data_IF_165317647950
#
_entry.id   IF_165317647950
#
_cell.length_a   1.000
_cell.length_b   1.000
_cell.length_c   1.000
_cell.angle_alpha   90.00
_cell.angle_beta   90.00
_cell.angle_gamma   90.00
#
_symmetry.space_group_name_H-M   'P 1'
#
loop_
_entity.id
_entity.type
_entity.pdbx_description
1 polymer ?
#
# COMPACT_ATOMS: atom_id res chain seq x y z
N UNK A 1 6.23 -19.41 3.08
CA UNK A 1 5.98 -20.95 4.06
C UNK A 1 6.60 -22.03 2.90
N UNK A 2 6.97 -23.27 3.58
CA UNK A 2 7.66 -24.39 2.75
C UNK A 2 6.42 -24.67 1.77
N UNK A 3 6.65 -25.65 0.51
CA UNK A 3 5.75 -26.19 -0.24
C UNK A 3 5.24 -25.00 -1.75
N UNK A 4 4.85 -25.56 -2.24
CA UNK A 4 4.13 -25.19 -3.64
C UNK A 4 2.62 -24.64 -2.84
N UNK A 5 2.46 -23.31 -3.47
CA UNK A 5 1.16 -22.48 -3.18
C UNK A 5 0.91 -21.72 -4.54
N UNK A 6 0.20 -22.00 -4.66
CA UNK A 6 -1.49 -20.60 -5.31
C UNK A 6 -1.74 -19.59 -4.87
N UNK A 7 -1.95 -18.74 -5.43
CA UNK A 7 -2.93 -17.83 -5.09
C UNK A 7 -3.30 -16.78 -6.14
N UNK A 8 -4.10 -16.23 -5.64
CA UNK A 8 -4.99 -15.07 -6.75
C UNK A 8 -5.77 -14.54 -6.19
N UNK A 9 -6.53 -13.00 -6.79
CA UNK A 9 -7.05 -12.28 -6.22
C UNK A 9 -8.08 -11.86 -7.39
N UNK A 10 -9.74 -11.77 -7.48
CA UNK A 10 -10.66 -11.59 -8.12
C UNK A 10 -11.13 -10.35 -7.83
N UNK A 11 -11.14 -9.03 -8.68
CA UNK A 11 -11.57 -7.37 -7.45
C UNK A 11 -12.84 -7.12 -8.91
N UNK A 12 -14.25 -7.44 -8.26
CA UNK A 12 -15.07 -6.54 -8.75
C UNK A 12 -15.43 -5.15 -8.83
N UNK A 13 -15.39 -4.25 -9.62
CA UNK A 13 -15.61 -3.03 -9.11
C UNK A 13 -16.92 -2.50 -10.06
N UNK A 14 -18.00 -1.62 -9.20
CA UNK A 14 -18.81 -1.15 -9.43
C UNK A 14 -18.62 0.26 -8.93
N UNK A 15 -18.87 1.31 -10.27
CA UNK A 15 -18.55 2.87 -9.58
C UNK A 15 -19.66 3.92 -10.38
N UNK A 16 -19.96 4.44 -9.62
CA UNK A 16 -21.05 5.88 -10.24
C UNK A 16 -20.46 6.95 -9.91
N UNK A 17 -20.93 8.75 -10.69
CA UNK A 17 -20.10 9.48 -10.35
C UNK A 17 -20.88 10.56 -11.22
N UNK A 18 -21.31 11.58 -10.10
CA UNK A 18 -22.28 12.25 -10.88
C UNK A 18 -21.72 13.67 -10.53
N UNK A 19 -21.70 14.49 -11.99
CA UNK A 19 -20.90 14.99 -12.12
C UNK A 19 -21.78 16.87 -12.67
N UNK A 20 -21.66 17.88 -11.61
CA UNK A 20 -21.88 19.09 -12.38
C UNK A 20 -21.70 20.20 -13.20
N UNK A 21 -22.52 20.47 -13.95
CA UNK A 21 -22.06 21.60 -15.01
C UNK A 21 -21.27 22.67 -14.65
N UNK A 22 -20.60 23.25 -14.95
CA UNK A 22 -20.15 24.60 -13.73
C UNK A 22 -20.53 25.46 -14.16
N UNK A 23 -21.30 26.43 -12.85
CA UNK A 23 -21.73 27.28 -12.42
C UNK A 23 -21.14 28.44 -12.01
N UNK A 24 -21.95 29.71 -11.59
CA UNK A 24 -21.64 30.45 -11.16
C UNK A 24 -22.17 31.37 -9.59
N UNK A 25 -21.63 31.47 -9.03
CA UNK A 25 -22.57 31.92 -7.53
C UNK A 25 -21.26 33.47 -7.25
N UNK A 26 -21.58 34.72 -7.71
CA UNK A 26 -21.12 35.97 -7.55
C UNK A 26 -20.08 35.82 -8.06
N UNK A 27 -18.39 36.16 -7.87
CA UNK A 27 -17.41 36.02 -8.40
C UNK A 27 -16.41 34.48 -8.95
N UNK A 28 -17.42 33.73 -7.99
CA UNK A 28 -16.98 32.50 -8.24
C UNK A 28 -17.17 31.21 -9.00
N UNK A 29 -16.98 30.61 -9.52
CA UNK A 29 -16.95 29.42 -10.39
C UNK A 29 -17.37 27.89 -9.44
N UNK A 30 -18.17 26.99 -9.31
CA UNK A 30 -18.21 25.90 -8.84
C UNK A 30 -18.50 24.92 -9.85
N UNK A 31 -17.96 23.59 -9.84
CA UNK A 31 -17.88 22.26 -10.43
C UNK A 31 -17.88 21.16 -9.55
N UNK A 32 -19.21 20.60 -8.73
CA UNK A 32 -19.36 19.95 -7.87
C UNK A 32 -19.36 18.22 -8.42
N UNK A 33 -18.80 17.35 -7.87
CA UNK A 33 -19.11 16.49 -8.48
C UNK A 33 -19.79 15.27 -6.92
N UNK A 34 -20.15 14.29 -7.25
CA UNK A 34 -20.54 12.99 -5.97
C UNK A 34 -20.11 11.69 -7.07
N UNK A 35 -19.60 10.63 -5.77
CA UNK A 35 -19.61 9.44 -6.40
C UNK A 35 -19.91 8.48 -5.34
N UNK A 36 -19.84 6.96 -5.46
CA UNK A 36 -19.92 6.41 -5.20
C UNK A 36 -19.20 5.03 -5.84
N UNK A 37 -18.71 4.27 -5.07
CA UNK A 37 -18.18 3.26 -5.34
C UNK A 37 -18.02 1.47 -4.38
N UNK A 38 -18.56 0.66 -5.14
CA UNK A 38 -18.25 -0.64 -4.81
C UNK A 38 -17.01 -1.41 -4.97
N UNK A 39 -16.63 -2.24 -4.11
CA UNK A 39 -15.55 -3.25 -4.64
C UNK A 39 -15.53 -4.17 -3.64
N UNK A 40 -15.78 -5.60 -4.69
CA UNK A 40 -15.75 -6.86 -4.16
C UNK A 40 -14.31 -7.61 -4.40
N UNK A 41 -13.87 -7.83 -3.57
CA UNK A 41 -13.03 -8.62 -4.00
C UNK A 41 -12.38 -9.87 -3.29
N UNK A 42 -12.56 -10.84 -4.45
CA UNK A 42 -12.73 -12.27 -3.81
C UNK A 42 -10.79 -12.73 -4.14
N UNK A 43 -10.49 -13.43 -2.65
CA UNK A 43 -9.08 -14.23 -2.49
C UNK A 43 -9.13 -15.49 -2.20
N UNK A 44 -8.25 -16.24 -3.03
CA UNK A 44 -8.01 -17.79 -2.49
C UNK A 44 -6.63 -18.39 -2.59
N UNK A 45 -6.28 -18.74 -1.81
CA UNK A 45 -5.11 -19.49 -1.44
C UNK A 45 -5.16 -20.95 -1.54
N UNK A 46 -4.00 -21.84 -2.19
CA UNK A 46 -4.34 -23.03 -2.45
C UNK A 46 -2.66 -23.84 -2.21
N UNK A 47 -2.71 -24.74 -0.97
CA UNK A 47 -1.39 -25.34 -1.03
C UNK A 47 -1.60 -26.69 -1.41
N UNK A 48 -1.08 -27.16 -2.70
CA UNK A 48 -1.14 -28.12 -3.20
C UNK A 48 -0.67 -29.38 -2.23
N UNK A 49 0.47 -29.22 -2.19
CA UNK A 49 0.99 -30.45 -1.09
C UNK A 49 1.60 -30.38 0.14
N UNK A 50 1.59 -31.08 1.20
CA UNK A 50 1.70 -31.08 2.57
C UNK A 50 3.08 -31.00 2.29
N UNK A 51 4.00 -30.68 2.67
CA UNK A 51 5.45 -30.37 3.32
C UNK A 51 5.87 -29.95 4.99
N UNK A 52 6.81 -30.46 5.38
CA UNK A 52 7.64 -30.42 7.05
C UNK A 52 8.54 -29.92 7.16
N UNK A 53 8.52 -28.62 8.29
CA UNK A 53 10.37 -28.48 8.30
C UNK A 53 10.76 -29.17 9.61
N UNK A 54 11.73 -29.09 9.84
CA UNK A 54 12.41 -29.73 11.09
C UNK A 54 13.88 -29.38 11.46
N UNK A 55 14.58 -29.10 12.75
CA UNK A 55 15.93 -29.38 12.66
C UNK A 55 16.24 -30.88 13.20
N UNK A 56 17.38 -31.70 12.76
CA UNK A 56 17.87 -32.47 13.30
C UNK A 56 18.99 -32.08 14.19
N UNK A 57 18.73 -32.77 15.65
CA UNK A 57 20.17 -32.58 16.53
C UNK A 57 20.85 -33.69 16.11
N UNK A 58 22.45 -33.64 17.05
CA UNK A 58 23.90 -34.13 16.86
C UNK A 58 23.01 -35.95 17.03
N UNK A 59 21.86 -36.13 17.91
CA UNK A 59 21.22 -37.49 18.40
C UNK A 59 20.58 -37.98 16.94
N UNK A 60 20.21 -37.34 16.10
CA UNK A 60 19.84 -37.81 15.33
C UNK A 60 17.99 -37.67 15.44
N UNK A 61 17.47 -36.82 16.44
CA UNK A 61 16.04 -36.45 16.66
C UNK A 61 15.79 -34.96 15.84
N UNK A 62 14.66 -35.31 15.56
CA UNK A 62 14.18 -34.23 15.08
C UNK A 62 13.54 -33.19 16.27
N UNK A 63 13.91 -31.77 16.14
CA UNK A 63 13.42 -30.97 17.16
C UNK A 63 12.94 -29.57 16.40
N UNK A 64 12.26 -28.79 16.50
CA UNK A 64 11.30 -27.68 15.50
C UNK A 64 10.48 -28.10 14.93
N UNK A 65 9.61 -29.64 14.83
CA UNK A 65 8.98 -30.21 13.41
C UNK A 65 7.64 -29.62 13.75
N UNK A 66 7.52 -28.81 12.11
CA UNK A 66 6.28 -28.30 11.91
C UNK A 66 5.60 -28.66 11.12
N UNK A 67 4.64 -28.85 10.63
CA UNK A 67 3.84 -29.64 9.61
C UNK A 67 2.99 -28.36 8.83
N UNK A 68 3.19 -28.56 7.24
CA UNK A 68 2.31 -27.73 6.56
C UNK A 68 1.53 -28.21 5.80
N UNK A 69 -0.14 -29.00 6.32
CA UNK A 69 -0.87 -29.36 5.31
C UNK A 69 -1.11 -28.90 4.08
N UNK A 70 -1.37 -29.48 3.44
CA UNK A 70 -2.44 -29.30 2.13
C UNK A 70 -3.45 -28.28 2.52
N UNK A 71 -4.15 -27.82 1.57
CA UNK A 71 -5.27 -27.01 2.10
C UNK A 71 -5.48 -26.09 1.03
N UNK A 72 -6.94 -25.28 0.85
CA UNK A 72 -7.35 -24.46 0.08
C UNK A 72 -8.83 -23.77 0.85
N UNK A 73 -8.31 -22.45 0.65
CA UNK A 73 -8.78 -20.94 1.42
C UNK A 73 -9.63 -20.29 0.79
N UNK A 74 -10.31 -19.20 0.62
CA UNK A 74 -10.69 -17.86 0.42
C UNK A 74 -11.42 -17.02 1.47
N UNK A 75 -11.12 -15.98 0.28
CA UNK A 75 -11.67 -14.65 1.86
C UNK A 75 -12.56 -13.69 1.13
N UNK A 76 -13.69 -13.39 0.48
CA UNK A 76 -14.34 -11.85 0.28
C UNK A 76 -14.09 -11.15 0.85
N UNK A 77 -13.80 -9.93 0.72
CA UNK A 77 -14.06 -8.35 1.16
C UNK A 77 -14.60 -7.56 0.52
N UNK A 78 -15.57 -7.22 0.93
CA UNK A 78 -16.73 -5.91 0.51
C UNK A 78 -16.45 -4.70 0.92
N UNK A 79 -15.91 -3.52 -0.01
CA UNK A 79 -15.90 -2.28 0.24
C UNK A 79 -16.79 -1.06 0.00
N UNK A 80 -17.18 -0.46 0.66
CA UNK A 80 -18.33 1.00 0.40
C UNK A 80 -17.37 1.90 0.27
N UNK A 81 -17.47 2.75 -0.85
CA UNK A 81 -17.58 4.43 -0.37
C UNK A 81 -18.27 5.32 -1.21
N UNK A 82 -17.82 6.47 -0.46
CA UNK A 82 -18.50 7.50 -1.12
C UNK A 82 -18.02 8.67 -1.08
N UNK A 83 -17.78 9.72 -2.44
CA UNK A 83 -16.78 10.71 -2.32
C UNK A 83 -17.67 12.00 -2.88
N UNK A 84 -17.47 13.29 -2.19
CA UNK A 84 -17.70 14.32 -2.71
C UNK A 84 -16.38 15.60 -3.22
N UNK A 85 -16.54 16.32 -4.03
CA UNK A 85 -15.96 17.04 -3.85
C UNK A 85 -16.10 18.48 -5.31
N UNK A 86 -15.55 19.64 -4.87
CA UNK A 86 -15.84 20.90 -5.31
C UNK A 86 -14.92 21.49 -6.20
N UNK A 87 -14.74 21.56 -7.59
CA UNK A 87 -13.79 22.86 -8.44
C UNK A 87 -14.22 23.90 -7.75
N UNK A 88 -13.75 25.04 -7.15
CA UNK A 88 -13.67 26.44 -6.97
C UNK A 88 -13.04 27.00 -7.46
N UNK A 89 -13.26 27.63 -8.76
CA UNK A 89 -12.30 28.64 -9.60
C UNK A 89 -12.94 30.39 -9.55
N UNK A 90 -12.15 30.90 -9.03
CA UNK A 90 -11.58 32.73 -8.72
C UNK A 90 -10.49 32.92 -9.63
N UNK A 91 -10.75 33.88 -10.38
CA UNK A 91 -9.72 33.97 -11.43
C UNK A 91 -8.90 33.39 -11.91
N UNK A 92 -7.39 33.68 -11.42
CA UNK A 92 -6.47 32.46 -11.61
C UNK A 92 -5.96 31.65 -10.22
N UNK A 93 -6.90 31.32 -9.08
CA UNK A 93 -6.91 30.50 -8.49
C UNK A 93 -7.82 29.74 -8.41
N UNK A 94 -7.47 28.30 -8.31
CA UNK A 94 -8.19 27.39 -8.44
C UNK A 94 -8.61 26.60 -6.59
N UNK A 95 -9.26 26.06 -6.22
CA UNK A 95 -9.40 24.92 -5.00
C UNK A 95 -10.15 23.75 -4.78
N UNK A 96 -10.25 22.52 -4.46
CA UNK A 96 -10.91 21.61 -4.88
C UNK A 96 -10.20 20.66 -3.33
N UNK A 97 -11.37 21.23 -2.32
CA UNK A 97 -11.86 20.86 -1.08
C UNK A 97 -12.93 19.41 -1.48
N UNK A 98 -12.70 18.36 -1.14
CA UNK A 98 -12.90 17.31 -0.97
C UNK A 98 -13.19 16.27 0.61
N UNK A 99 -13.79 15.27 0.27
CA UNK A 99 -14.20 14.17 0.88
C UNK A 99 -14.55 12.94 0.70
N UNK A 100 -13.81 11.71 0.94
CA UNK A 100 -14.26 10.80 0.78
C UNK A 100 -14.11 9.56 2.39
N UNK A 101 -15.47 8.77 2.35
CA UNK A 101 -16.00 8.07 3.31
C UNK A 101 -15.77 6.62 2.56
N UNK A 102 -14.84 5.61 3.61
CA UNK A 102 -14.35 4.38 3.17
C UNK A 102 -15.13 3.38 4.56
N UNK A 103 -15.50 2.12 3.82
CA UNK A 103 -15.86 1.38 4.90
C UNK A 103 -15.72 -0.35 4.14
N UNK A 104 -15.14 -1.02 4.97
CA UNK A 104 -14.80 -2.60 4.73
C UNK A 104 -15.51 -3.39 5.65
N UNK A 105 -15.59 -4.81 5.54
CA UNK A 105 -16.68 -5.46 6.61
C UNK A 105 -15.37 -6.40 6.87
N UNK A 106 -14.31 -6.33 6.61
CA UNK A 106 -13.36 -7.44 6.99
C UNK A 106 -12.60 -6.36 8.43
N UNK A 107 -12.05 -5.39 8.56
CA UNK A 107 -11.63 -4.89 10.00
C UNK A 107 -12.96 -3.91 10.41
N UNK A 108 -14.05 -3.77 9.74
CA UNK A 108 -15.45 -3.20 10.31
C UNK A 108 -14.95 -1.29 10.56
N UNK A 109 -14.29 -1.08 9.78
CA UNK A 109 -13.83 0.51 10.00
C UNK A 109 -14.17 1.33 9.15
N UNK A 110 -14.57 3.05 9.93
CA UNK A 110 -15.60 3.74 9.24
C UNK A 110 -14.35 5.01 8.71
N UNK A 111 -13.90 5.40 7.78
CA UNK A 111 -12.77 5.64 7.62
C UNK A 111 -13.05 7.32 6.56
N UNK A 112 -12.28 8.35 6.98
CA UNK A 112 -12.72 9.52 6.65
C UNK A 112 -11.61 10.29 5.77
N UNK A 113 -11.40 10.28 4.84
CA UNK A 113 -10.32 10.84 4.07
C UNK A 113 -10.53 12.40 3.59
N UNK A 114 -10.20 13.25 4.22
CA UNK A 114 -10.07 14.62 3.56
C UNK A 114 -9.02 14.87 2.58
N UNK A 115 -9.54 15.56 1.40
CA UNK A 115 -8.89 16.13 -0.27
C UNK A 115 -8.89 17.57 0.20
N UNK A 116 -7.70 18.14 -0.19
CA UNK A 116 -7.67 19.78 -0.29
C UNK A 116 -6.57 19.85 -1.59
N UNK A 117 -6.55 20.75 -2.63
CA UNK A 117 -5.87 20.88 -3.88
C UNK A 117 -6.10 22.42 -4.10
N UNK A 118 -4.92 23.40 -3.98
CA UNK A 118 -5.06 24.96 -4.87
C UNK A 118 -4.39 24.95 -5.74
N UNK A 119 -4.30 25.12 -6.69
CA UNK A 119 -3.78 25.59 -7.91
C UNK A 119 -3.88 27.16 -8.13
N UNK A 120 -2.58 27.99 -8.23
CA UNK A 120 -2.76 29.50 -8.44
C UNK A 120 -1.63 29.83 -9.46
N UNK A 121 -2.37 30.43 -10.70
CA UNK A 121 -1.58 30.54 -11.68
C UNK A 121 -1.27 32.75 -11.36
N UNK A 122 0.36 32.68 -10.86
CA UNK A 122 0.63 34.13 -10.80
C UNK A 122 0.59 35.37 -11.13
N UNK A 123 0.42 35.22 -12.48
CA UNK A 123 0.59 36.10 -13.55
C UNK A 123 -0.76 35.81 -14.45
N UNK A 124 -1.66 34.75 -14.09
CA UNK A 124 -2.48 34.66 -15.49
C UNK A 124 -2.21 34.28 -16.70
N UNK A 125 -1.12 33.63 -16.81
CA UNK A 125 -0.44 33.60 -18.13
C UNK A 125 0.22 31.89 -18.42
N UNK A 126 -0.15 31.25 -17.25
CA UNK A 126 0.60 30.09 -17.08
C UNK A 126 2.34 29.92 -17.03
N UNK A 127 2.71 31.37 -16.96
CA UNK A 127 4.49 31.25 -16.82
C UNK A 127 5.01 30.49 -15.10
N UNK A 128 3.71 31.18 -14.50
CA UNK A 128 4.48 30.65 -12.99
C UNK A 128 3.30 29.83 -12.38
N UNK A 129 3.19 28.72 -11.67
CA UNK A 129 1.61 27.85 -11.26
C UNK A 129 2.40 27.07 -10.16
N UNK A 130 1.88 27.76 -9.28
CA UNK A 130 2.36 27.03 -7.47
C UNK A 130 0.85 26.18 -7.43
N UNK A 131 1.22 25.10 -7.01
CA UNK A 131 0.24 24.04 -6.40
C UNK A 131 0.43 23.05 -5.34
N UNK A 132 -0.32 23.49 -4.20
CA UNK A 132 -0.23 22.41 -3.16
C UNK A 132 -1.62 21.57 -2.44
N UNK A 133 -1.14 20.44 -1.49
CA UNK A 133 -2.85 20.15 -1.47
C UNK A 133 -2.35 19.61 -0.22
N UNK A 134 -3.60 18.76 0.79
CA UNK A 134 -3.62 18.25 1.95
C UNK A 134 -4.22 16.87 1.50
N UNK A 135 -3.79 15.78 1.56
CA UNK A 135 -4.58 14.43 1.55
C UNK A 135 -4.21 13.51 2.63
N UNK A 136 -5.46 13.06 2.78
CA UNK A 136 -5.40 11.61 3.57
C UNK A 136 -5.97 10.36 2.70
N UNK A 137 -5.18 9.03 2.78
CA UNK A 137 -5.43 7.98 2.00
C UNK A 137 -5.18 6.59 3.34
N UNK A 138 -6.51 6.21 3.61
CA UNK A 138 -6.01 4.90 3.82
C UNK A 138 -5.67 3.58 3.36
N UNK A 139 -5.16 3.59 3.68
CA UNK A 139 -5.05 1.57 2.86
C UNK A 139 -4.03 0.82 3.53
N UNK A 140 -4.18 -0.50 3.23
CA UNK A 140 -3.78 -1.43 4.08
C UNK A 140 -3.31 -3.16 3.33
N UNK A 141 -2.64 -3.93 3.70
CA UNK A 141 -2.82 -5.11 2.86
C UNK A 141 -3.45 -6.16 3.71
N UNK A 142 -4.91 -5.45 3.92
CA UNK A 142 -5.98 -6.51 4.55
C UNK A 142 -6.26 -7.65 4.15
N UNK A 143 -6.02 -8.02 2.77
CA UNK A 143 -6.60 -9.51 2.49
C UNK A 143 -4.82 -10.22 2.00
N UNK A 144 -3.95 -9.42 2.18
CA UNK A 144 -2.61 -10.54 2.47
C UNK A 144 -2.51 -10.84 4.08
N UNK A 145 -3.38 -10.36 5.04
CA UNK A 145 -3.39 -10.88 6.14
C UNK A 145 -4.69 -11.94 6.39
N UNK A 146 -5.44 -11.42 6.05
CA UNK A 146 -6.69 -12.96 5.99
C UNK A 146 -5.73 -13.93 4.98
N UNK A 147 -5.46 -14.07 3.76
CA UNK A 147 -5.28 -15.17 3.35
C UNK A 147 -3.45 -16.05 4.41
N UNK A 148 -3.51 -15.20 5.13
CA UNK A 148 -1.81 -15.23 6.39
C UNK A 148 -2.79 -16.20 6.86
N UNK A 149 -3.56 -15.85 7.57
CA UNK A 149 -4.26 -16.36 8.59
C UNK A 149 -5.13 -18.04 8.20
N UNK A 150 -5.35 -17.86 7.24
CA UNK A 150 -6.03 -19.20 6.47
C UNK A 150 -4.92 -20.25 6.31
N UNK A 151 -3.85 -19.78 5.84
CA UNK A 151 -2.30 -20.53 5.89
C UNK A 151 -2.06 -21.13 7.21
N UNK A 152 -1.67 -20.26 8.06
CA UNK A 152 -1.60 -20.65 9.40
C UNK A 152 -2.70 -21.83 9.89
N UNK A 153 -3.55 -21.71 9.92
CA UNK A 153 -4.63 -22.59 10.13
C UNK A 153 -4.19 -24.42 9.45
N UNK A 154 -3.55 -24.05 8.29
CA UNK A 154 -2.91 -25.55 8.04
C UNK A 154 -1.56 -25.67 8.30
N UNK A 155 -1.21 -25.01 9.57
CA UNK A 155 0.22 -25.08 10.21
C UNK A 155 -0.05 -25.26 11.22
N UNK A 156 0.91 -27.01 11.79
CA UNK A 156 0.86 -27.72 12.87
C UNK A 156 1.99 -27.65 13.21
N UNK A 157 2.21 -27.27 14.87
CA UNK A 157 3.98 -27.78 15.12
C UNK A 157 3.91 -28.92 15.97
N UNK A 158 4.14 -30.04 15.75
CA UNK A 158 4.31 -31.55 15.71
C UNK A 158 5.31 -31.11 17.41
N UNK A 159 6.22 -30.06 17.61
CA UNK A 159 7.06 -29.91 18.66
C UNK A 159 6.35 -29.38 19.80
N UNK A 160 5.01 -29.33 19.89
CA UNK A 160 4.46 -28.69 21.05
C UNK A 160 4.51 -27.29 21.23
N UNK A 161 4.78 -26.52 20.28
CA UNK A 161 5.12 -25.67 20.94
C UNK A 161 3.89 -24.83 19.93
N UNK A 162 3.34 -23.58 20.94
CA UNK A 162 1.86 -23.41 20.02
C UNK A 162 2.56 -22.13 19.73
N UNK A 163 1.60 -21.32 18.43
CA UNK A 163 1.19 -20.21 17.67
C UNK A 163 0.08 -19.72 18.11
N UNK A 164 -0.03 -18.81 19.36
CA UNK A 164 -1.72 -17.73 18.99
C UNK A 164 -1.23 -16.77 18.06
N UNK A 165 -2.16 -16.23 17.09
CA UNK A 165 -2.31 -14.71 16.66
C UNK A 165 -3.28 -14.18 16.85
N UNK A 166 -3.11 -13.16 17.42
CA UNK A 166 -4.51 -12.34 17.75
C UNK A 166 -4.42 -10.79 17.03
N UNK A 167 -6.13 -10.92 16.33
CA UNK A 167 -6.15 -9.49 15.53
C UNK A 167 -6.94 -8.70 16.41
N UNK A 168 -6.66 -8.21 17.37
CA UNK A 168 -8.40 -7.46 18.14
C UNK A 168 -8.00 -5.99 17.65
N UNK A 169 -8.82 -5.63 17.17
CA UNK A 169 -9.14 -3.59 17.26
C UNK A 169 -8.08 -3.53 16.05
N UNK A 170 -8.09 -3.71 15.24
CA UNK A 170 -6.96 -2.99 14.46
C UNK A 170 -7.67 -2.37 13.52
N UNK A 171 -7.02 -0.82 13.53
CA UNK A 171 -7.84 0.25 12.38
C UNK A 171 -6.30 0.29 11.63
N UNK A 172 -8.00 1.07 10.15
CA UNK A 172 -7.35 0.41 8.87
C UNK A 172 -6.01 1.72 8.77
N UNK A 173 -4.91 1.57 8.30
CA UNK A 173 -3.76 2.46 8.39
C UNK A 173 -3.87 3.57 7.38
N UNK A 174 -3.46 4.70 7.72
CA UNK A 174 -3.43 5.79 6.54
C UNK A 174 -2.37 6.47 6.53
N UNK A 175 -2.22 7.41 5.60
CA UNK A 175 -1.04 8.27 5.05
C UNK A 175 -1.59 9.77 5.08
N UNK A 176 -0.95 10.33 5.82
CA UNK A 176 -0.95 11.75 5.58
C UNK A 176 0.17 12.76 4.75
N UNK A 177 -0.34 13.48 3.38
CA UNK A 177 0.29 13.90 2.44
C UNK A 177 -0.17 15.38 2.24
N UNK A 178 1.28 15.87 2.49
CA UNK A 178 1.35 17.48 2.34
C UNK A 178 2.36 17.58 0.85
N UNK A 179 1.86 18.30 0.01
CA UNK A 179 2.39 18.71 -1.63
C UNK A 179 2.42 19.67 -1.60
N UNK A 180 3.72 20.08 -2.18
CA UNK A 180 3.58 21.52 -2.81
C UNK A 180 4.92 21.18 -4.10
N UNK A 181 4.30 22.28 -5.33
CA UNK A 181 5.16 22.36 -6.29
C UNK A 181 4.82 23.35 -7.52
N UNK A 182 6.22 24.02 -7.74
CA UNK A 182 5.82 24.98 -8.68
C UNK A 182 6.38 24.74 -10.13
N UNK A 183 5.91 25.34 -10.83
CA UNK A 183 5.89 24.85 -12.41
C UNK A 183 6.59 26.53 -13.01
N UNK A 184 7.74 26.54 -13.67
CA UNK A 184 8.16 27.70 -14.22
C UNK A 184 8.28 27.83 -15.84
N UNK A 185 7.80 28.04 -16.35
CA UNK A 185 8.44 28.75 -17.96
C UNK A 185 9.12 29.35 -17.87
N UNK A 186 10.51 29.07 -18.48
CA UNK A 186 12.30 29.42 -18.56
C UNK A 186 12.30 29.74 -20.09
N UNK A 187 12.28 31.29 -20.40
CA UNK A 187 12.27 31.64 -21.97
C UNK A 187 11.22 31.25 -22.69
N UNK A 188 11.50 30.98 -23.86
CA UNK A 188 10.26 31.06 -24.18
C UNK A 188 9.71 29.05 -24.53
N UNK A 189 10.22 27.93 -24.25
CA UNK A 189 10.43 26.67 -24.30
C UNK A 189 10.61 26.03 -23.62
N UNK A 190 11.41 26.32 -22.27
CA UNK A 190 11.57 25.22 -21.06
C UNK A 190 10.32 25.07 -19.90
N UNK A 191 9.95 23.94 -19.58
CA UNK A 191 9.33 24.07 -18.35
C UNK A 191 9.75 23.70 -17.26
N UNK A 192 10.61 24.15 -15.89
CA UNK A 192 10.79 23.42 -15.09
C UNK A 192 9.69 23.20 -14.22
N UNK A 193 9.91 22.29 -13.19
CA UNK A 193 8.91 21.88 -12.44
C UNK A 193 9.54 21.31 -10.92
N UNK A 194 9.99 21.95 -9.65
CA UNK A 194 9.95 21.33 -8.45
C UNK A 194 8.67 20.76 -7.71
N UNK A 195 9.06 19.97 -7.33
CA UNK A 195 7.95 19.50 -6.69
C UNK A 195 8.21 18.77 -5.08
N UNK A 196 8.17 18.95 -4.27
CA UNK A 196 8.17 18.38 -2.54
C UNK A 196 6.92 17.98 -2.34
N UNK A 197 6.83 16.39 -1.55
CA UNK A 197 6.11 15.73 -0.83
C UNK A 197 6.42 15.17 0.09
N UNK A 198 5.64 15.37 1.73
CA UNK A 198 6.26 14.93 3.01
C UNK A 198 5.01 14.36 2.90
N UNK A 199 5.22 12.52 3.44
CA UNK A 199 4.07 11.78 3.67
C UNK A 199 4.23 11.20 5.41
N UNK A 200 3.33 11.19 5.98
CA UNK A 200 3.72 10.78 7.05
C UNK A 200 2.51 9.68 7.34
N UNK A 201 2.61 8.53 7.45
CA UNK A 201 1.77 7.09 7.27
C UNK A 201 1.50 6.97 9.27
N UNK A 202 0.61 6.84 9.50
CA UNK A 202 0.00 6.43 10.64
C UNK A 202 -0.77 5.29 10.86
N UNK A 203 -0.63 4.56 11.78
CA UNK A 203 -1.57 3.26 12.56
C UNK A 203 -1.38 2.18 11.65
N UNK A 204 0.04 2.04 10.84
CA UNK A 204 0.23 0.61 10.23
C UNK A 204 0.21 -0.49 11.16
N UNK A 205 0.09 -1.14 10.77
CA UNK A 205 -0.09 -2.87 11.30
C UNK A 205 1.29 -3.44 11.78
N UNK A 206 1.64 -3.03 12.47
CA UNK A 206 3.05 -4.21 12.57
C UNK A 206 2.81 -5.07 13.55
N UNK A 207 3.62 -6.41 13.85
CA UNK A 207 3.67 -7.45 14.44
C UNK A 207 4.62 -7.59 15.74
N UNK A 208 3.99 -7.52 16.69
CA UNK A 208 5.37 -8.15 17.86
C UNK A 208 4.56 -9.76 18.74
N UNK A 209 5.84 -10.06 19.08
CA UNK A 209 5.87 -11.86 19.49
C UNK A 209 6.41 -11.57 20.74
N UNK A 210 5.61 -12.36 21.64
CA UNK A 210 5.95 -12.79 22.98
C UNK A 210 5.88 -14.32 23.33
N UNK A 211 7.28 -14.93 23.26
CA UNK A 211 6.87 -16.21 24.09
C UNK A 211 7.04 -16.44 25.40
N UNK A 212 6.44 -17.52 25.98
CA UNK A 212 5.97 -18.13 27.30
C UNK A 212 6.80 -19.07 27.24
N UNK A 213 8.47 -18.99 28.01
CA UNK A 213 8.91 -19.67 28.14
C UNK A 213 8.51 -21.31 28.78
N UNK A 214 7.44 -21.11 29.77
CA UNK A 214 6.61 -21.98 30.91
C UNK A 214 5.74 -22.85 29.29
N UNK A 215 5.08 -22.34 29.07
CA UNK A 215 3.92 -22.39 28.05
C UNK A 215 4.08 -23.20 27.15
N UNK A 216 5.42 -22.61 26.67
CA UNK A 216 6.38 -23.00 25.06
C UNK A 216 5.18 -22.44 23.93
N UNK A 217 4.92 -21.12 24.65
CA UNK A 217 3.08 -20.39 23.39
C UNK A 217 3.50 -19.03 23.14
N UNK A 218 4.01 -18.85 21.73
CA UNK A 218 4.36 -18.08 20.97
C UNK A 218 2.91 -17.08 20.99
N UNK A 219 3.25 -15.99 21.72
CA UNK A 219 1.91 -15.20 20.76
C UNK A 219 2.48 -14.04 20.00
N UNK A 220 1.42 -13.97 18.85
CA UNK A 220 2.16 -12.97 17.79
C UNK A 220 0.71 -11.83 17.86
N UNK A 221 0.95 -10.75 18.50
CA UNK A 221 0.29 -9.92 18.63
C UNK A 221 0.25 -8.47 17.12
N UNK A 222 -0.91 -8.34 16.55
CA UNK A 222 -0.64 -7.60 15.31
C UNK A 222 -1.23 -5.99 15.88
N UNK A 223 -0.80 -5.23 15.67
CA UNK A 223 -1.05 -3.61 16.29
C UNK A 223 -1.08 -2.97 15.50
N UNK A 224 -1.41 -1.32 15.64
CA UNK A 224 -1.34 -0.23 14.97
C UNK A 224 -0.12 0.73 15.20
N UNK A 225 1.07 0.29 15.60
CA UNK A 225 2.30 1.06 16.41
C UNK A 225 3.57 1.45 15.47
N UNK A 226 3.13 0.92 13.83
CA UNK A 226 4.34 0.90 12.63
C UNK A 226 3.98 2.38 12.07
N UNK A 227 4.56 3.00 12.03
CA UNK A 227 4.81 5.18 11.64
C UNK A 227 5.84 4.99 10.52
N UNK A 228 5.71 5.61 9.61
CA UNK A 228 6.73 5.95 8.35
C UNK A 228 6.57 7.40 7.94
N UNK A 229 8.06 8.60 8.04
CA UNK A 229 8.10 9.79 7.58
C UNK A 229 9.02 9.20 6.69
N UNK A 230 8.19 10.31 5.05
CA UNK A 230 9.11 9.61 3.74
C UNK A 230 8.88 11.84 3.59
N UNK A 231 10.16 11.94 2.97
CA UNK A 231 10.10 13.35 1.96
C UNK A 231 10.50 12.81 0.47
N UNK A 232 9.97 13.34 -0.17
CA UNK A 232 10.28 13.38 -1.79
C UNK A 232 10.41 14.53 -2.09
N UNK A 233 11.41 14.82 -3.00
CA UNK A 233 12.29 16.00 -3.66
C UNK A 233 12.20 15.66 -5.49
N UNK A 234 11.71 16.63 -6.37
CA UNK A 234 11.47 16.24 -7.49
C UNK A 234 11.70 17.33 -8.51
N UNK A 235 12.91 17.37 -9.05
CA UNK A 235 13.21 18.64 -9.92
C UNK A 235 13.01 17.99 -11.68
N UNK A 236 12.30 18.28 -12.29
CA UNK A 236 12.23 18.31 -13.85
C UNK A 236 12.50 19.56 -14.85
N UNK A 237 12.97 19.25 -15.87
CA UNK A 237 13.41 20.41 -16.74
C UNK A 237 12.42 19.47 -18.18
N UNK A 238 11.66 20.20 -18.67
CA UNK A 238 11.50 19.36 -20.47
C UNK A 238 10.95 20.74 -21.44
N UNK A 239 10.72 20.72 -22.36
CA UNK A 239 10.94 21.28 -23.49
C UNK A 239 9.14 21.79 -23.69
N UNK A 240 8.71 22.86 -24.08
CA UNK A 240 6.98 22.91 -24.11
C UNK A 240 6.77 22.52 -25.80
N UNK A 241 7.46 22.75 -26.71
CA UNK A 241 7.14 22.36 -27.92
C UNK A 241 8.53 21.78 -28.22
N UNK A 242 8.71 20.34 -29.14
CA UNK A 242 9.66 19.42 -29.46
C UNK A 242 10.82 20.14 -30.40
N UNK A 243 12.31 19.90 -30.41
CA UNK A 243 12.99 20.89 -31.05
C UNK A 243 12.57 20.21 -32.41
N UNK A 244 12.21 20.84 -33.39
CA UNK A 244 12.38 20.24 -34.83
C UNK A 244 13.61 20.70 -35.50
N UNK A 245 14.48 19.44 -35.53
CA UNK A 245 15.70 18.96 -36.32
C UNK A 245 15.24 18.39 -37.79
N UNK A 246 15.41 18.89 -39.09
CA UNK A 246 14.75 18.65 -40.12
C UNK A 246 13.64 18.16 -40.07
N UNK A 247 13.67 16.59 -39.98
CA UNK A 247 12.36 15.51 -39.67
C UNK A 247 12.75 15.08 -39.04
N UNK A 248 13.32 15.21 -37.83
CA UNK A 248 12.82 14.43 -36.84
C UNK A 248 12.41 15.46 -35.74
N UNK A 249 11.81 15.22 -34.85
CA UNK A 249 11.31 15.84 -33.11
C UNK A 249 11.70 15.06 -32.10
N UNK A 250 12.43 16.33 -31.37
CA UNK A 250 13.13 15.64 -30.12
C UNK A 250 12.58 16.45 -28.72
N UNK A 251 11.78 15.50 -28.02
CA UNK A 251 11.37 16.41 -26.71
C UNK A 251 12.08 16.08 -25.81
N UNK A 252 13.39 16.29 -25.27
CA UNK A 252 14.61 15.92 -24.05
C UNK A 252 13.49 16.29 -23.00
N UNK A 253 13.61 15.49 -22.06
CA UNK A 253 13.64 15.31 -20.75
C UNK A 253 14.33 15.19 -19.84
N UNK A 254 14.80 15.79 -18.71
CA UNK A 254 15.61 15.52 -17.35
C UNK A 254 14.99 15.67 -16.25
N UNK A 255 15.23 14.15 -15.31
CA UNK A 255 14.23 14.41 -14.07
C UNK A 255 15.33 13.86 -12.90
N UNK A 256 15.30 15.01 -11.71
CA UNK A 256 16.62 14.74 -10.73
C UNK A 256 15.06 14.57 -9.66
N UNK A 257 15.64 13.10 -8.61
CA UNK A 257 14.26 12.75 -7.34
C UNK A 257 15.35 12.56 -6.34
N UNK A 258 15.18 12.70 -5.21
CA UNK A 258 15.72 12.63 -4.04
C UNK A 258 14.61 12.11 -3.16
N UNK A 259 14.43 11.09 -2.71
CA UNK A 259 13.59 10.41 -1.37
C UNK A 259 14.21 9.56 -0.35
N UNK A 260 13.42 10.47 0.87
CA UNK A 260 14.25 9.93 2.30
C UNK A 260 13.43 9.23 2.97
N UNK A 261 13.16 7.92 3.76
CA UNK A 261 12.51 7.63 3.91
C UNK A 261 13.01 7.21 5.62
N UNK A 262 11.92 6.98 6.76
CA UNK A 262 12.38 6.50 8.16
C UNK A 262 11.29 5.97 8.87
N UNK A 263 11.16 4.95 9.23
CA UNK A 263 10.17 4.32 10.05
C UNK A 263 10.64 3.19 11.40
N UNK A 264 9.70 2.79 11.98
CA UNK A 264 10.07 2.01 12.81
C UNK A 264 8.99 0.46 12.40
N UNK A 265 8.63 0.63 11.29
CA UNK A 265 8.28 -1.03 10.61
C UNK A 265 9.46 -1.93 10.54
N UNK A 266 9.45 -2.92 10.52
CA UNK A 266 10.50 -4.18 10.52
C UNK A 266 10.15 -4.39 9.52
N UNK A 267 11.22 -3.81 8.67
CA UNK A 267 11.33 -4.45 7.02
C UNK A 267 10.83 -5.78 7.46
N UNK A 268 9.42 -6.34 6.64
CA UNK A 268 8.89 -7.51 6.90
C UNK A 268 9.77 -8.23 5.46
N UNK A 269 10.98 -8.73 5.61
CA UNK A 269 11.83 -9.29 4.71
C UNK A 269 10.93 -10.41 4.02
N UNK A 270 11.01 -10.03 2.56
CA UNK A 270 10.12 -11.08 1.77
C UNK A 270 10.33 -12.05 1.67
N UNK A 271 9.65 -13.33 2.08
CA UNK A 271 9.53 -14.53 3.01
C UNK A 271 9.96 -14.14 4.27
N UNK A 272 9.19 -14.57 5.35
CA UNK A 272 9.38 -15.19 6.91
C UNK A 272 10.03 -16.44 6.61
N UNK A 273 11.66 -16.54 5.84
CA UNK A 273 12.54 -17.11 6.13
C UNK A 273 12.89 -16.75 7.54
N UNK A 274 12.58 -18.12 8.21
CA UNK A 274 13.07 -18.47 9.84
C UNK A 274 14.06 -19.29 8.67
N UNK A 275 15.63 -18.09 8.98
CA UNK A 275 16.86 -18.12 8.48
C UNK A 275 16.92 -19.55 9.20
N UNK A 276 16.62 -20.42 8.79
CA UNK A 276 17.62 -22.02 9.19
C UNK A 276 19.01 -22.03 8.81
N UNK A 277 19.93 -21.45 9.55
CA UNK A 277 21.38 -21.39 8.98
C UNK A 277 22.25 -22.36 8.11
N UNK A 278 21.14 -23.36 7.52
CA UNK A 278 21.52 -24.60 6.96
C UNK A 278 20.58 -24.89 6.06
N UNK A 279 21.06 -24.60 4.40
CA UNK A 279 19.65 -24.24 3.32
C UNK A 279 19.29 -25.63 2.90
N UNK A 280 19.06 -27.13 3.85
CA UNK A 280 18.81 -27.67 3.17
C UNK A 280 17.51 -27.82 4.02
N UNK A 281 16.36 -28.34 2.27
CA UNK A 281 15.21 -28.88 2.84
C UNK A 281 14.94 -30.34 2.68
N UNK A 282 14.09 -30.92 3.15
CA UNK A 282 13.42 -32.43 2.48
C UNK A 282 12.15 -32.53 1.37
N UNK A 283 12.56 -32.84 0.45
CA UNK A 283 11.53 -33.03 -0.42
C UNK A 283 11.43 -34.01 -1.06
N UNK A 284 9.84 -34.86 -0.97
CA UNK A 284 9.77 -36.47 -1.75
C UNK A 284 10.61 -37.05 -1.01
N UNK A 285 11.15 -37.22 0.38
CA UNK A 285 11.89 -37.96 1.12
C UNK A 285 13.81 -37.58 0.82
N UNK A 286 13.73 -37.21 -0.13
CA UNK A 286 15.79 -36.55 -0.42
C UNK A 286 15.85 -35.29 0.48
N UNK A 287 17.23 -34.68 0.33
CA UNK A 287 17.35 -33.83 1.13
C UNK A 287 18.29 -32.72 -0.60
N UNK A 288 17.69 -31.31 0.03
CA UNK A 288 17.95 -30.75 -1.55
C UNK A 288 17.73 -29.32 -1.05
N UNK A 289 19.04 -28.38 -1.41
CA UNK A 289 19.48 -27.46 -1.28
C UNK A 289 18.36 -26.30 -1.29
N UNK A 290 17.66 -25.23 -0.68
CA UNK A 290 17.19 -24.56 -1.02
C UNK A 290 17.02 -23.75 -1.72
N UNK A 291 18.09 -23.35 -2.52
CA UNK A 291 18.29 -23.00 -3.90
C UNK A 291 17.66 -23.53 -5.05
N UNK A 292 17.11 -24.46 -5.28
CA UNK A 292 17.05 -25.88 -6.28
C UNK A 292 15.49 -26.50 -5.85
N UNK A 293 14.70 -25.90 -5.32
CA UNK A 293 13.05 -26.30 -5.18
C UNK A 293 12.26 -25.04 -5.41
#
# INVERSE_FOLDING_TARGET
GLGHISQAVDNYTFKTRLDWQKFAVGNVSHQPYFGAEYIYSDAWTERHNQSESYVINAAGKKTNHTIYHKGKGSLGIDNYTLYMADRISWRNVSLMPGVRYDYDNYLSNHNISPRFMTEWDIFADQTSMITAGYNRYYGGNILDMGLRDIRNSWTESVSGNKTLTRYQDLKTPYNDELAMGLQQKIGKNVIARANYVYREAHDQISKSSRTDSATKTTITEYNNDGKTKTHSFNLSFELAEPLHIRQVDINPQIVFSYIKSKGNLSLNNGYEESNTGDNQVVYNGNLVSYDSV
#
